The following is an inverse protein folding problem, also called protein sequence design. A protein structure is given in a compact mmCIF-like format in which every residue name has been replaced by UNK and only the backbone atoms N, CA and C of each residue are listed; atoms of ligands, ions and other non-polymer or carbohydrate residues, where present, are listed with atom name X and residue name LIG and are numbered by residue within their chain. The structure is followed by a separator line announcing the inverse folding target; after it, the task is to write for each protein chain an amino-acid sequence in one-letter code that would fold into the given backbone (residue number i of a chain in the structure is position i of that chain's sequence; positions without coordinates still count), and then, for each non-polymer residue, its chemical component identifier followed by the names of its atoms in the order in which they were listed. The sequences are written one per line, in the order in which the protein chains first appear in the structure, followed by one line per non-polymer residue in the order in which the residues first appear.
data_IF_195297214604
#
_entry.id   IF_195297214604
#
_cell.length_a   1.000
_cell.length_b   1.000
_cell.length_c   1.000
_cell.angle_alpha   90.00
_cell.angle_beta   90.00
_cell.angle_gamma   90.00
#
_symmetry.space_group_name_H-M   'P 1'
#
loop_
_entity.id
_entity.type
_entity.pdbx_description
1 polymer ?
#
# COMPACT_ATOMS: atom_id res chain seq x y z
N UNK A 1 4.22 -2.78 -41.19
CA UNK A 1 3.03 -2.39 -39.93
C UNK A 1 2.89 -0.95 -40.55
N UNK A 2 3.23 -0.18 -41.40
CA UNK A 2 2.64 1.13 -40.93
C UNK A 2 1.45 1.55 -41.89
N UNK A 3 1.09 0.60 -42.58
CA UNK A 3 -0.61 1.13 -43.02
C UNK A 3 -1.79 0.90 -42.37
N UNK A 4 -1.54 0.22 -40.84
CA UNK A 4 -2.75 0.13 -40.19
C UNK A 4 -3.01 1.67 -39.43
N UNK A 5 -4.48 2.06 -39.82
CA UNK A 5 -5.07 3.13 -39.43
C UNK A 5 -4.76 3.10 -37.75
N UNK A 6 -4.68 4.67 -36.98
CA UNK A 6 -4.16 4.85 -35.40
C UNK A 6 -6.00 4.11 -34.78
N UNK A 7 -6.57 4.81 -35.04
CA UNK A 7 -8.26 3.78 -34.84
C UNK A 7 -8.57 2.26 -34.87
N UNK A 8 -7.78 1.94 -35.36
CA UNK A 8 -8.07 -0.02 -35.42
C UNK A 8 -6.91 -0.59 -34.49
N UNK A 9 -5.59 0.54 -34.30
CA UNK A 9 -4.31 -0.16 -33.63
C UNK A 9 -5.14 0.03 -32.56
N UNK A 10 -5.48 1.45 -32.18
CA UNK A 10 -6.33 1.51 -30.80
C UNK A 10 -6.89 0.27 -30.35
N UNK A 11 -7.99 0.50 -31.14
CA UNK A 11 -9.17 -0.89 -31.06
C UNK A 11 -8.66 -2.45 -30.55
N UNK A 12 -7.79 -2.25 -31.67
CA UNK A 12 -6.85 -4.23 -31.41
C UNK A 12 -6.08 -3.84 -29.84
N UNK A 13 -5.02 -3.25 -29.57
CA UNK A 13 -5.01 -3.14 -28.28
C UNK A 13 -6.11 -2.71 -27.25
N UNK A 14 -6.91 -1.90 -26.69
CA UNK A 14 -7.88 -2.29 -26.10
C UNK A 14 -8.11 -3.73 -25.61
N UNK A 15 -7.96 -4.79 -26.58
CA UNK A 15 -8.41 -6.06 -26.29
C UNK A 15 -6.88 -6.81 -25.39
N UNK A 16 -5.64 -6.31 -25.58
CA UNK A 16 -4.85 -7.10 -24.74
C UNK A 16 -4.91 -6.36 -23.45
N UNK A 17 -4.43 -7.79 -22.32
CA UNK A 17 -3.77 -7.46 -21.49
C UNK A 17 -2.76 -6.20 -20.75
N UNK A 18 -3.19 -5.73 -19.64
CA UNK A 18 -2.67 -4.32 -19.66
C UNK A 18 -1.00 -4.51 -19.05
N UNK A 19 -0.61 -6.08 -18.70
CA UNK A 19 0.83 -6.00 -18.31
C UNK A 19 1.08 -6.71 -19.97
N UNK A 20 0.54 -7.15 -20.69
CA UNK A 20 0.86 -7.38 -22.09
C UNK A 20 1.38 -6.09 -22.99
N UNK A 21 0.42 -5.10 -22.76
CA UNK A 21 0.30 -3.98 -23.56
C UNK A 21 1.60 -2.83 -22.80
N UNK A 22 2.08 -2.84 -21.52
CA UNK A 22 2.99 -2.86 -21.13
C UNK A 22 4.66 -3.34 -21.57
N UNK A 23 4.61 -4.80 -21.16
CA UNK A 23 5.82 -5.49 -21.53
C UNK A 23 5.96 -6.18 -22.75
N UNK A 24 5.15 -6.43 -23.50
CA UNK A 24 5.26 -6.46 -25.09
C UNK A 24 5.01 -5.35 -26.28
N UNK A 25 3.89 -5.54 -26.30
CA UNK A 25 3.09 -4.30 -27.29
C UNK A 25 4.09 -3.12 -27.14
N UNK A 26 4.88 -2.45 -26.47
CA UNK A 26 5.38 -1.13 -26.23
C UNK A 26 6.46 -1.35 -27.12
N UNK A 27 7.63 -2.85 -26.99
CA UNK A 27 8.66 -2.96 -27.80
C UNK A 27 8.12 -3.15 -29.48
N UNK A 28 7.00 -3.34 -29.82
CA UNK A 28 6.57 -3.58 -31.06
C UNK A 28 6.96 -2.56 -32.44
N UNK A 29 7.06 -1.45 -32.10
CA UNK A 29 7.40 -0.40 -32.91
C UNK A 29 6.92 0.90 -32.11
N UNK A 30 7.70 1.92 -32.37
CA UNK A 30 7.33 3.35 -32.06
C UNK A 30 6.14 3.79 -31.71
N UNK A 31 5.64 3.32 -33.07
CA UNK A 31 3.69 3.44 -32.94
C UNK A 31 2.91 3.16 -31.78
N UNK A 32 3.35 1.92 -31.93
CA UNK A 32 2.78 1.09 -30.55
C UNK A 32 2.91 1.76 -29.21
N UNK A 33 4.01 1.83 -29.54
CA UNK A 33 4.39 2.53 -27.86
C UNK A 33 3.61 4.04 -27.43
N UNK A 34 3.47 4.66 -28.83
CA UNK A 34 2.91 6.11 -28.62
C UNK A 34 1.29 5.80 -28.14
N UNK A 35 0.95 5.06 -28.84
CA UNK A 35 -0.70 4.60 -28.56
C UNK A 35 -0.80 4.06 -27.07
N UNK A 36 0.60 2.76 -26.72
CA UNK A 36 0.14 2.25 -25.52
C UNK A 36 0.39 3.56 -24.25
N UNK A 37 1.26 4.44 -24.36
CA UNK A 37 1.40 5.31 -23.42
C UNK A 37 0.89 6.42 -23.61
N UNK A 38 -0.02 7.02 -24.43
CA UNK A 38 -0.85 7.89 -24.86
C UNK A 38 -2.65 7.63 -24.42
N UNK A 39 -3.46 6.30 -25.13
CA UNK A 39 -3.98 6.08 -24.79
C UNK A 39 -5.12 4.58 -24.45
N UNK A 40 -3.93 3.63 -24.57
CA UNK A 40 -4.60 2.30 -24.77
C UNK A 40 -4.87 1.99 -22.68
N UNK A 41 -3.97 2.27 -22.10
CA UNK A 41 -3.43 2.31 -20.75
C UNK A 41 -4.66 3.17 -20.25
N UNK A 42 -4.56 4.06 -20.75
CA UNK A 42 -5.69 5.67 -20.09
C UNK A 42 -6.92 4.70 -19.76
N UNK A 43 -7.26 4.36 -21.26
CA UNK A 43 -8.59 3.80 -21.29
C UNK A 43 -9.22 2.03 -20.75
N UNK A 44 -8.23 1.75 -20.44
CA UNK A 44 -8.31 0.60 -19.86
C UNK A 44 -8.71 0.69 -18.61
N UNK A 45 -8.03 1.86 -17.89
CA UNK A 45 -7.86 2.24 -16.29
C UNK A 45 -9.23 2.96 -16.28
N UNK A 46 -9.56 3.66 -16.90
CA UNK A 46 -11.11 4.30 -17.02
C UNK A 46 -12.26 2.82 -17.25
N UNK A 47 -11.93 1.88 -17.79
CA UNK A 47 -13.12 0.66 -17.91
C UNK A 47 -13.17 0.08 -16.69
N UNK A 48 -11.53 -0.40 -16.52
CA UNK A 48 -11.73 -1.15 -15.09
C UNK A 48 -11.40 -0.70 -13.48
N UNK A 49 -10.68 0.14 -13.31
CA UNK A 49 -10.71 0.94 -12.35
C UNK A 49 -11.84 1.61 -11.59
N UNK A 50 -12.10 1.63 -9.94
CA UNK A 50 -13.17 2.02 -9.57
C UNK A 50 -13.06 3.61 -9.29
N UNK A 51 -14.02 4.45 -9.69
CA UNK A 51 -13.84 5.88 -9.33
C UNK A 51 -13.14 6.32 -8.06
N UNK A 52 -13.30 5.63 -6.86
CA UNK A 52 -12.05 6.15 -5.98
C UNK A 52 -10.75 5.46 -6.50
N UNK A 53 -10.60 4.80 -6.92
CA UNK A 53 -9.19 4.52 -7.42
C UNK A 53 -8.70 6.10 -8.61
N UNK A 54 -9.64 6.34 -9.53
CA UNK A 54 -9.44 7.19 -10.35
C UNK A 54 -9.35 8.70 -10.18
N UNK A 55 -10.31 8.92 -8.95
CA UNK A 55 -9.83 10.02 -8.00
C UNK A 55 -9.07 10.16 -7.11
N UNK A 56 -7.91 9.26 -6.91
CA UNK A 56 -6.75 8.94 -6.11
C UNK A 56 -5.52 10.02 -6.79
N UNK A 57 -5.78 10.23 -7.79
CA UNK A 57 -4.50 11.40 -8.38
C UNK A 57 -5.56 12.72 -7.71
N UNK A 58 -4.56 13.13 -7.47
CA UNK A 58 -4.42 14.91 -7.53
C UNK A 58 -5.03 15.49 -8.78
N UNK A 59 -6.29 15.47 -9.23
CA UNK A 59 -6.60 16.54 -10.18
C UNK A 59 -6.09 17.99 -9.91
N UNK A 60 -4.98 18.08 -10.78
CA UNK A 60 -4.36 19.26 -11.10
C UNK A 60 -5.53 20.35 -11.19
N UNK A 61 -5.58 20.98 -10.21
CA UNK A 61 -6.34 22.30 -10.69
C UNK A 61 -5.62 23.18 -11.80
N UNK A 62 -6.16 23.05 -12.73
CA UNK A 62 -6.39 23.40 -13.88
C UNK A 62 -6.50 22.15 -15.12
N UNK A 63 -6.73 21.90 -15.67
CA UNK A 63 -6.80 21.43 -17.24
C UNK A 63 -5.36 20.51 -17.68
N UNK A 64 -5.06 19.65 -18.53
CA UNK A 64 -4.50 18.82 -19.07
C UNK A 64 -3.37 18.21 -18.72
N UNK A 65 -3.03 17.49 -17.76
CA UNK A 65 -2.62 16.54 -17.01
C UNK A 65 -2.44 15.36 -17.73
N UNK A 66 -2.15 14.66 -18.69
CA UNK A 66 -2.16 13.64 -19.02
C UNK A 66 -1.04 12.57 -18.20
N UNK A 67 -1.60 12.12 -17.53
CA UNK A 67 -1.27 11.39 -16.64
C UNK A 67 -0.10 10.18 -17.16
N UNK A 68 1.26 10.29 -16.66
CA UNK A 68 2.04 8.84 -17.43
C UNK A 68 1.54 7.64 -17.66
N UNK A 69 2.23 6.93 -18.57
CA UNK A 69 1.50 5.61 -18.46
C UNK A 69 1.71 4.94 -17.30
N UNK A 70 2.73 5.01 -16.75
CA UNK A 70 2.98 3.88 -15.18
C UNK A 70 1.66 5.08 -14.14
N UNK A 71 1.59 5.46 -14.36
CA UNK A 71 0.61 5.93 -13.63
C UNK A 71 -1.54 4.90 -13.83
N UNK A 72 -1.05 4.84 -15.12
CA UNK A 72 -2.74 3.93 -15.18
C UNK A 72 -1.90 2.44 -15.15
N UNK A 73 -0.86 2.01 -15.67
CA UNK A 73 -0.52 0.85 -14.70
C UNK A 73 -0.83 0.55 -13.81
N UNK A 74 -0.06 1.47 -13.23
CA UNK A 74 -0.14 1.16 -11.41
C UNK A 74 -1.45 0.98 -10.90
N UNK A 75 -2.86 1.95 -11.18
CA UNK A 75 -4.42 2.09 -11.47
C UNK A 75 -3.99 0.55 -11.74
N UNK A 76 -3.96 0.12 -12.55
CA UNK A 76 -4.80 -1.43 -13.24
C UNK A 76 -3.73 -2.66 -12.13
N UNK A 77 -2.41 -2.29 -11.61
CA UNK A 77 -2.21 -3.20 -10.80
C UNK A 77 -3.09 -2.73 -9.38
N UNK A 78 -3.91 -2.38 -9.09
CA UNK A 78 -4.77 -2.03 -7.48
C UNK A 78 -3.98 -1.42 -6.93
N UNK A 79 -3.08 -0.37 -6.46
CA UNK A 79 -2.06 0.17 -6.00
C UNK A 79 -2.36 1.29 -5.01
N UNK A 80 -3.11 1.95 -5.56
CA UNK A 80 -3.99 3.30 -5.38
C UNK A 80 -4.91 2.75 -3.87
N UNK A 81 -4.91 3.80 -3.07
CA UNK A 81 -6.35 3.73 -2.01
C UNK A 81 -6.48 2.11 -1.81
N UNK A 82 -5.69 1.46 -1.40
CA UNK A 82 -5.25 0.39 -0.79
C UNK A 82 -4.66 -0.12 0.35
N UNK A 83 -4.72 -0.58 1.41
CA UNK A 83 -3.88 -1.44 2.16
C UNK A 83 -3.49 -2.33 1.56
N UNK A 84 -1.89 -2.51 1.72
CA UNK A 84 -0.81 -3.62 1.53
C UNK A 84 -0.56 -4.50 2.25
N UNK A 85 -0.68 -4.12 3.55
CA UNK A 85 -0.53 -5.04 4.33
C UNK A 85 -1.75 -6.10 4.65
N UNK A 86 -1.58 -7.39 5.05
CA UNK A 86 -2.15 -8.85 4.77
C UNK A 86 -2.45 -9.08 6.36
N UNK A 87 -4.03 -8.93 6.76
CA UNK A 87 -4.13 -9.39 7.72
C UNK A 87 -4.49 -8.58 9.12
N UNK A 88 -4.06 -6.96 8.42
CA UNK A 88 -4.22 -5.58 9.71
C UNK A 88 -5.04 -5.47 11.00
N UNK A 89 -5.80 -6.66 10.85
CA UNK A 89 -6.62 -6.01 11.98
C UNK A 89 -6.63 -7.88 12.72
N UNK A 90 -6.03 -8.78 12.06
CA UNK A 90 -6.00 -10.16 13.10
C UNK A 90 -7.40 -10.98 12.51
N UNK A 91 -8.27 -10.85 11.94
CA UNK A 91 -9.22 -12.15 11.24
C UNK A 91 -8.62 -13.30 11.16
N UNK A 92 -7.43 -13.43 10.50
CA UNK A 92 -6.49 -14.30 10.02
C UNK A 92 -5.45 -15.19 11.42
N UNK A 93 -6.03 -14.83 12.48
CA UNK A 93 -4.96 -14.76 13.65
C UNK A 93 -3.79 -13.91 13.36
N UNK A 94 -2.82 -14.81 13.36
CA UNK A 94 -1.09 -14.40 13.56
C UNK A 94 -0.80 -14.15 11.57
N UNK A 95 -1.50 -15.01 11.00
CA UNK A 95 -1.31 -15.13 9.40
C UNK A 95 -0.67 -13.92 8.73
N UNK A 96 0.39 -14.28 7.90
CA UNK A 96 1.27 -12.94 7.36
C UNK A 96 2.11 -12.30 8.20
N UNK A 97 1.71 -12.66 9.75
CA UNK A 97 2.85 -11.62 10.83
C UNK A 97 3.98 -12.27 11.27
N UNK A 98 5.41 -11.83 11.35
CA UNK A 98 6.52 -12.64 11.71
C UNK A 98 6.54 -12.37 12.80
N UNK A 99 7.27 -12.68 13.83
CA UNK A 99 8.06 -12.94 15.19
C UNK A 99 9.04 -11.49 15.07
N UNK A 100 9.17 -10.66 15.70
CA UNK A 100 10.87 -9.95 15.57
C UNK A 100 11.82 -10.89 16.30
N UNK A 101 11.61 -11.84 17.61
CA UNK A 101 12.40 -12.69 17.99
C UNK A 101 11.96 -14.01 18.01
N UNK A 102 12.88 -15.26 18.11
CA UNK A 102 12.53 -16.65 18.41
C UNK A 102 11.52 -17.30 18.50
N UNK A 103 10.45 -16.27 19.52
CA UNK A 103 9.41 -16.67 20.14
C UNK A 103 8.69 -17.04 18.95
N UNK A 104 7.78 -17.97 19.43
CA UNK A 104 6.66 -18.05 18.86
C UNK A 104 5.43 -17.12 19.05
N UNK A 105 5.29 -16.38 17.70
CA UNK A 105 4.38 -15.36 17.77
C UNK A 105 2.80 -15.79 18.76
N UNK A 106 2.44 -16.92 18.41
CA UNK A 106 1.02 -16.91 18.64
C UNK A 106 1.12 -16.66 20.25
N UNK A 107 1.89 -17.23 21.12
CA UNK A 107 2.51 -16.86 22.83
C UNK A 107 2.61 -15.62 23.00
N UNK A 108 2.98 -14.62 21.93
CA UNK A 108 3.19 -13.12 22.07
C UNK A 108 1.82 -11.97 21.76
N UNK A 109 1.05 -12.72 21.27
CA UNK A 109 0.04 -11.86 20.09
C UNK A 109 -1.36 -12.90 20.91
N UNK A 110 -2.35 -12.41 21.29
CA UNK A 110 -3.63 -12.61 21.51
C UNK A 110 -4.52 -11.71 20.53
N UNK A 111 -5.10 -12.37 19.79
CA UNK A 111 -6.02 -11.64 18.63
C UNK A 111 -7.56 -12.03 19.45
N UNK A 112 -8.00 -10.52 19.27
CA UNK A 112 -9.56 -10.69 19.98
C UNK A 112 -10.70 -10.47 19.20
N UNK A 113 -11.64 -10.76 18.67
CA UNK A 113 -12.41 -10.86 17.57
C UNK A 113 -12.90 -9.41 17.65
N UNK A 114 -13.37 -8.97 19.24
CA UNK A 114 -14.21 -7.62 18.77
C UNK A 114 -12.94 -7.37 20.40
N UNK A 115 -12.69 -6.02 20.19
CA UNK A 115 -11.52 -5.33 21.25
C UNK A 115 -11.76 -5.46 22.41
N UNK A 116 -11.12 -6.42 23.68
CA UNK A 116 -12.06 -6.70 24.88
C UNK A 116 -11.25 -5.38 25.79
N UNK A 117 -12.14 -4.96 26.84
CA UNK A 117 -11.99 -3.78 27.72
C UNK A 117 -11.44 -2.35 26.76
N UNK A 118 -11.85 -1.70 25.68
CA UNK A 118 -11.84 -1.00 25.05
C UNK A 118 -13.25 -0.68 24.11
N UNK A 119 -13.62 0.25 23.51
CA UNK A 119 -13.92 0.96 22.67
C UNK A 119 -14.08 -0.14 21.33
N UNK A 120 -14.85 -0.01 20.30
CA UNK A 120 -15.11 -0.72 18.67
C UNK A 120 -13.92 -0.04 18.01
N UNK A 121 -13.27 -0.71 17.57
CA UNK A 121 -12.59 -0.16 16.49
C UNK A 121 -13.40 0.93 15.52
N UNK A 122 -12.83 2.20 15.08
CA UNK A 122 -13.50 3.01 14.30
C UNK A 122 -14.10 2.67 12.96
N UNK A 123 -14.92 2.89 13.06
CA UNK A 123 -15.63 2.63 11.43
C UNK A 123 -15.22 3.28 10.22
N UNK A 124 -13.84 3.31 10.19
CA UNK A 124 -13.44 3.83 8.62
C UNK A 124 -12.35 2.75 7.32
N UNK A 125 -11.95 3.32 6.82
CA UNK A 125 -11.54 2.37 5.23
C UNK A 125 -10.21 1.84 5.70
N UNK A 126 -9.75 2.27 7.13
CA UNK A 126 -8.53 1.76 7.41
C UNK A 126 -8.64 -0.10 7.99
N UNK A 127 -9.82 0.03 8.51
CA UNK A 127 -10.46 -1.39 9.45
C UNK A 127 -11.07 -1.88 8.52
N UNK A 128 -11.98 -1.47 7.38
CA UNK A 128 -12.88 -1.89 6.23
C UNK A 128 -14.16 -2.99 6.94
N UNK A 129 -13.76 -4.42 6.90
CA UNK A 129 -15.00 -4.95 7.11
C UNK A 129 -14.45 -5.59 8.59
N UNK A 130 -12.89 -5.55 9.01
CA UNK A 130 -12.06 -5.61 10.62
C UNK A 130 -12.60 -4.97 11.89
N UNK A 131 -13.17 -6.02 12.45
CA UNK A 131 -13.01 -6.38 13.96
C UNK A 131 -12.01 -6.51 14.99
N UNK A 132 -11.50 -7.24 14.38
CA UNK A 132 -10.44 -7.68 15.53
C UNK A 132 -9.35 -6.66 16.03
N UNK A 133 -8.65 -7.14 16.88
CA UNK A 133 -7.45 -6.61 17.41
C UNK A 133 -5.84 -7.31 17.80
N UNK A 134 -4.90 -6.55 17.52
CA UNK A 134 -3.84 -7.89 18.37
C UNK A 134 -3.65 -7.30 19.87
N UNK A 135 -3.56 -7.88 20.56
CA UNK A 135 -3.60 -7.75 22.12
C UNK A 135 -2.20 -7.95 22.45
N UNK A 136 -1.09 -7.57 23.20
CA UNK A 136 0.19 -8.05 23.50
C UNK A 136 -0.09 -8.99 24.57
N UNK A 137 0.19 -9.93 24.52
CA UNK A 137 0.30 -11.14 26.05
C UNK A 137 1.18 -10.78 27.38
N UNK A 138 2.26 -10.43 26.22
CA UNK A 138 4.32 -10.05 27.14
C UNK A 138 4.03 -8.88 26.67
N UNK A 139 5.37 -8.26 27.47
CA UNK A 139 6.11 -6.98 27.67
C UNK A 139 7.16 -6.79 26.42
N UNK A 140 7.56 -7.97 26.02
CA UNK A 140 8.33 -7.82 24.32
C UNK A 140 7.45 -8.86 23.13
N UNK A 141 6.12 -8.17 22.92
CA UNK A 141 5.23 -8.47 21.74
C UNK A 141 5.53 -7.65 20.93
N UNK A 142 6.20 -8.29 19.83
CA UNK A 142 6.57 -7.52 18.74
C UNK A 142 6.48 -8.96 17.22
N UNK A 143 6.06 -7.79 16.38
CA UNK A 143 5.49 -8.82 14.53
C UNK A 143 5.65 -7.76 13.61
N UNK A 144 6.62 -8.26 12.70
CA UNK A 144 6.35 -7.56 11.59
C UNK A 144 5.93 -7.88 10.25
N UNK A 145 5.97 -7.38 9.08
CA UNK A 145 5.91 -8.00 7.52
C UNK A 145 6.81 -7.18 6.59
N UNK A 146 6.92 -7.76 5.49
CA UNK A 146 7.75 -7.42 4.54
C UNK A 146 6.83 -7.43 3.48
N UNK A 147 6.36 -5.91 2.85
CA UNK A 147 5.63 -5.84 1.81
C UNK A 147 7.02 -6.03 0.23
N UNK A 148 6.72 -6.89 -0.54
CA UNK A 148 7.91 -6.80 -2.05
C UNK A 148 6.96 -5.71 -2.67
N UNK A 149 6.95 -4.44 -3.23
CA UNK A 149 6.16 -3.70 -3.88
C UNK A 149 6.28 -3.68 -5.10
N UNK A 150 7.46 -4.75 -5.47
CA UNK A 150 7.25 -5.19 -7.35
C UNK A 150 6.33 -5.85 -7.60
N UNK A 151 5.27 -6.65 -6.73
CA UNK A 151 4.49 -7.65 -6.68
C UNK A 151 3.45 -6.77 -7.01
N UNK A 152 3.10 -5.23 -6.43
CA UNK A 152 1.92 -4.47 -6.84
C UNK A 152 2.20 -3.71 -8.05
N UNK A 153 3.53 -3.89 -8.85
CA UNK A 153 3.82 -3.01 -9.99
C UNK A 153 4.83 -2.26 -9.67
N UNK A 154 5.36 -1.67 -8.92
CA UNK A 154 5.96 -0.99 -7.86
C UNK A 154 7.56 -1.28 -8.26
N UNK A 155 7.75 -1.60 -9.53
CA UNK A 155 9.14 -1.95 -9.46
C UNK A 155 10.08 -0.84 -9.39
N UNK A 156 11.37 -1.23 -9.60
CA UNK A 156 12.23 -0.14 -9.74
C UNK A 156 12.41 0.87 -10.29
N UNK A 157 11.69 0.55 -11.84
CA UNK A 157 11.76 1.70 -12.61
C UNK A 157 10.91 2.69 -12.09
N UNK A 158 9.49 2.58 -11.68
CA UNK A 158 8.68 2.70 -11.05
C UNK A 158 8.66 4.08 -10.34
N UNK A 159 9.53 3.47 -8.84
CA UNK A 159 9.74 3.41 -7.55
C UNK A 159 10.88 4.98 -8.02
N UNK A 160 11.83 4.55 -9.09
CA UNK A 160 12.60 5.98 -9.13
C UNK A 160 11.95 7.10 -9.96
N UNK A 161 10.89 6.65 -11.47
CA UNK A 161 10.88 7.55 -12.11
C UNK A 161 9.68 8.49 -11.49
N UNK A 162 8.56 7.75 -10.89
CA UNK A 162 7.16 8.43 -9.95
C UNK A 162 7.55 8.61 -8.65
N UNK A 163 8.43 7.78 -7.60
CA UNK A 163 8.24 7.68 -6.71
C UNK A 163 7.21 8.50 -5.64
N UNK A 164 6.22 7.54 -5.73
CA UNK A 164 5.31 7.09 -5.35
C UNK A 164 4.62 7.19 -4.07
N UNK A 165 3.91 8.54 -3.50
CA UNK A 165 3.82 8.34 -1.99
C UNK A 165 3.25 7.42 -0.97
N UNK A 166 4.28 6.81 -0.44
CA UNK A 166 3.95 5.53 0.46
C UNK A 166 3.57 6.14 1.99
N UNK A 167 2.06 6.32 2.18
CA UNK A 167 1.43 6.79 3.10
C UNK A 167 1.22 5.13 4.08
N UNK A 168 1.96 5.54 5.66
CA UNK A 168 1.82 4.65 6.83
C UNK A 168 0.94 5.55 7.94
N UNK A 169 0.05 4.27 8.04
CA UNK A 169 -0.84 4.43 9.68
C UNK A 169 -1.21 3.37 10.26
N UNK A 170 -0.87 3.46 11.37
CA UNK A 170 -0.90 3.02 12.61
C UNK A 170 -2.20 3.33 13.69
N UNK A 171 -3.09 2.08 13.93
CA UNK A 171 -4.05 2.56 15.19
C UNK A 171 -3.57 1.90 16.42
N UNK A 172 -4.26 2.62 17.59
CA UNK A 172 -3.88 1.41 18.91
C UNK A 172 -4.22 2.07 19.73
N UNK A 173 -4.69 1.59 21.01
CA UNK A 173 -5.67 2.02 21.85
C UNK A 173 -4.35 1.52 23.37
N UNK A 174 -4.87 2.58 24.38
CA UNK A 174 -3.47 2.24 25.31
C UNK A 174 -4.71 1.94 26.64
N UNK A 175 -5.25 0.90 27.20
CA UNK A 175 -5.94 0.69 28.34
C UNK A 175 -5.50 0.94 29.76
N UNK A 176 -6.19 1.31 30.79
CA UNK A 176 -5.52 1.94 32.16
C UNK A 176 -4.59 0.59 33.04
N UNK A 177 -4.92 -1.05 32.54
CA UNK A 177 -4.44 -1.84 32.93
C UNK A 177 -2.61 -1.88 32.37
N UNK A 178 -2.68 -1.24 31.25
CA UNK A 178 -1.45 -1.03 30.58
C UNK A 178 -0.56 -0.14 31.10
N UNK A 179 -0.36 0.69 32.18
CA UNK A 179 0.42 1.68 33.17
C UNK A 179 1.82 1.41 32.96
N UNK A 180 2.65 1.67 32.17
CA UNK A 180 3.58 2.07 31.27
C UNK A 180 4.11 0.80 30.55
N UNK A 181 3.09 0.38 29.28
CA UNK A 181 3.70 -0.37 28.26
C UNK A 181 4.59 1.16 27.60
N UNK A 182 5.20 0.53 26.45
CA UNK A 182 5.82 1.24 25.68
C UNK A 182 5.65 0.84 24.08
N UNK A 183 4.80 1.37 23.20
CA UNK A 183 4.45 1.00 21.74
C UNK A 183 5.36 1.78 21.26
N UNK A 184 6.17 0.65 20.16
CA UNK A 184 7.28 1.39 19.22
C UNK A 184 6.85 0.87 17.88
N UNK A 185 6.81 1.54 17.00
CA UNK A 185 6.74 1.33 15.86
C UNK A 185 7.82 1.67 14.44
N UNK A 186 8.31 0.59 13.80
CA UNK A 186 9.37 0.81 13.17
C UNK A 186 9.09 0.36 11.21
N UNK A 187 9.24 1.85 10.75
CA UNK A 187 8.71 1.28 9.68
C UNK A 187 10.45 1.64 8.34
N UNK A 188 10.50 0.57 7.52
CA UNK A 188 11.91 1.22 7.19
C UNK A 188 11.57 0.30 5.48
N UNK A 189 12.02 1.73 4.70
CA UNK A 189 11.98 1.45 2.99
C UNK A 189 13.59 0.67 2.42
N UNK A 190 13.66 -0.47 2.04
CA UNK A 190 14.36 -1.00 1.95
C UNK A 190 14.49 -1.07 0.36
N UNK A 191 16.27 -1.51 0.01
CA UNK A 191 16.39 -1.39 -1.27
C UNK A 191 16.61 -3.12 -1.86
N UNK A 192 16.97 -3.37 -3.18
CA UNK A 192 17.03 -4.72 -3.33
C UNK A 192 17.92 -5.70 -2.59
N UNK A 193 18.59 -5.60 -2.17
CA UNK A 193 19.56 -5.95 -1.16
C UNK A 193 19.22 -5.98 0.12
N UNK A 194 17.81 -5.58 0.50
CA UNK A 194 17.44 -5.46 1.62
C UNK A 194 18.16 -4.43 2.63
N UNK A 195 19.52 -3.10 2.50
CA UNK A 195 19.88 -2.35 2.94
C UNK A 195 18.68 -1.29 3.37
N UNK A 196 18.97 -0.67 4.30
CA UNK A 196 17.73 0.37 4.72
C UNK A 196 17.98 1.56 3.74
N UNK A 197 17.29 2.50 3.03
CA UNK A 197 17.55 3.62 2.22
C UNK A 197 16.91 4.80 3.03
N UNK A 198 15.52 4.50 4.03
CA UNK A 198 14.84 5.04 4.79
C UNK A 198 14.78 4.80 5.85
N UNK A 199 13.97 5.16 7.36
CA UNK A 199 13.65 4.73 8.08
C UNK A 199 12.65 5.68 9.08
N UNK A 200 12.15 5.34 9.40
CA UNK A 200 10.99 6.05 10.28
C UNK A 200 10.83 5.24 11.84
N UNK A 201 10.73 5.44 13.12
CA UNK A 201 11.03 5.07 14.02
C UNK A 201 9.88 6.26 14.98
N UNK A 202 8.78 5.50 15.56
CA UNK A 202 7.77 6.07 17.12
C UNK A 202 7.75 5.60 18.09
N UNK A 203 8.07 6.26 19.04
CA UNK A 203 7.97 5.55 20.90
C UNK A 203 6.32 6.19 20.96
N UNK A 204 5.64 5.58 21.69
CA UNK A 204 4.64 6.44 22.43
C UNK A 204 4.68 5.87 23.96
N UNK A 205 4.90 6.75 24.94
CA UNK A 205 5.67 6.52 26.32
C UNK A 205 3.85 7.10 26.90
N UNK A 206 2.92 6.91 26.83
CA UNK A 206 1.75 7.48 27.60
C UNK A 206 1.64 6.60 28.38
N UNK A 207 1.64 7.54 29.78
CA UNK A 207 1.43 7.23 31.27
C UNK A 207 -0.06 6.98 31.50
N UNK A 208 -0.84 7.48 30.62
CA UNK A 208 -2.26 6.85 30.69
C UNK A 208 -3.31 6.12 29.90
N UNK A 209 -4.06 6.22 30.00
CA UNK A 209 -4.89 5.38 29.09
C UNK A 209 -5.36 6.24 27.93
N UNK A 210 -5.65 5.61 26.50
CA UNK A 210 -5.74 6.94 25.58
C UNK A 210 -7.48 6.48 25.90
N UNK A 211 -8.31 5.95 26.29
CA UNK A 211 -9.63 6.24 26.62
C UNK A 211 -10.36 5.42 25.07
N UNK A 212 -10.07 6.23 23.86
CA UNK A 212 -10.32 5.98 22.68
C UNK A 212 -9.09 5.42 21.47
N UNK A 213 -9.59 4.62 20.59
CA UNK A 213 -8.53 4.24 19.47
C UNK A 213 -8.11 6.00 19.07
N UNK A 214 -6.19 5.82 19.28
CA UNK A 214 -5.62 6.53 18.34
C UNK A 214 -5.17 5.92 16.84
N UNK A 215 -4.91 7.09 16.46
CA UNK A 215 -4.15 7.15 14.69
C UNK A 215 -3.23 7.77 14.66
N UNK A 216 -2.14 7.23 13.87
CA UNK A 216 -0.19 7.80 13.88
C UNK A 216 -0.41 7.81 12.85
N UNK A 217 -0.42 8.97 11.83
CA UNK A 217 0.30 9.19 10.55
C UNK A 217 2.09 9.17 10.42
N UNK A 218 2.45 7.79 10.29
CA UNK A 218 4.14 7.43 11.03
C UNK A 218 4.92 8.23 9.45
N UNK A 219 4.53 8.29 8.00
CA UNK A 219 5.39 8.73 6.94
C UNK A 219 5.23 8.70 5.90
N UNK A 220 5.58 9.50 5.23
CA UNK A 220 5.49 9.78 3.69
C UNK A 220 7.14 9.72 3.25
N UNK A 221 7.06 8.22 2.71
CA UNK A 221 8.66 8.31 1.84
C UNK A 221 8.33 9.11 0.55
N UNK A 222 10.05 9.60 0.67
CA UNK A 222 9.63 10.50 -0.83
C UNK A 222 11.05 9.80 -0.96
N UNK A 223 11.34 8.68 -2.65
CA UNK A 223 12.61 8.42 -2.55
C UNK A 223 13.91 9.74 -3.05
N UNK A 224 14.74 9.44 -1.75
CA UNK A 224 15.84 10.38 -2.24
C UNK A 224 16.46 10.30 -3.46
N UNK A 225 17.84 11.51 -4.38
CA UNK A 225 18.30 11.05 -5.55
C UNK A 225 19.23 10.79 -5.37
N UNK A 226 19.71 9.49 -5.45
CA UNK A 226 21.10 8.85 -5.18
C UNK A 226 21.80 8.71 -6.71
#
# INVERSE_FOLDING_TARGET
MDKLPTELLIHILSLVDFRDLVNNCRLVSRKWKEVVDSVALRRKAEMHCSRKVLNALPNGKHNETVHSWQIYYLMLNNVFARNLLRNNCGQNKMEYWRPCHTDDIGTKWKVEEYPEGSDFLPENDDFGAGRCCFSPSSRYSSKYQIIRLKDFGLTQRIMDQIRPVIRIREWYYLSDCNGGRMNQSKVQLLDKRRCVIDSFSLEINEKAATGVWQSLFLFNFLPILS
#
